data_IF_920647331071
#
_entry.id   IF_920647331071
#
_cell.length_a   1.000
_cell.length_b   1.000
_cell.length_c   1.000
_cell.angle_alpha   90.00
_cell.angle_beta   90.00
_cell.angle_gamma   90.00
#
_symmetry.space_group_name_H-M   'P 1'
#
loop_
_entity.id
_entity.type
_entity.pdbx_description
1 polymer ?
#
# COMPACT_ATOMS: atom_id res chain seq x y z
N UNK A 1 42.65 -20.71 5.47
CA UNK A 1 42.08 -22.08 4.85
C UNK A 1 40.30 -21.68 5.21
N UNK A 2 40.55 -22.12 6.64
CA UNK A 2 38.82 -22.38 7.58
C UNK A 2 38.75 -20.70 7.80
N UNK A 3 39.28 -19.84 8.14
CA UNK A 3 38.99 -18.48 7.89
C UNK A 3 38.42 -17.58 7.06
N UNK A 4 39.10 -17.92 5.95
CA UNK A 4 38.98 -17.22 4.30
C UNK A 4 37.32 -18.03 4.31
N UNK A 5 36.86 -19.40 4.43
CA UNK A 5 35.53 -20.19 4.48
C UNK A 5 34.74 -19.18 4.65
N UNK A 6 34.76 -18.93 6.14
CA UNK A 6 34.19 -18.22 7.27
C UNK A 6 33.66 -16.99 6.43
N UNK A 7 34.83 -16.37 5.80
CA UNK A 7 34.78 -14.70 5.62
C UNK A 7 34.06 -14.87 4.20
N UNK A 8 34.23 -15.86 3.47
CA UNK A 8 32.83 -15.44 2.10
C UNK A 8 31.54 -16.24 2.14
N UNK A 9 31.27 -17.03 3.48
CA UNK A 9 30.15 -17.36 3.99
C UNK A 9 29.72 -16.02 4.37
N UNK A 10 30.18 -14.79 5.14
CA UNK A 10 29.82 -14.25 5.93
C UNK A 10 29.84 -12.78 4.50
N UNK A 11 30.19 -12.60 3.79
CA UNK A 11 30.01 -11.59 2.74
C UNK A 11 28.71 -12.37 1.67
N UNK A 12 28.27 -13.10 1.50
CA UNK A 12 27.33 -13.64 0.92
C UNK A 12 25.99 -13.63 1.83
N UNK A 13 25.79 -13.99 3.25
CA UNK A 13 25.27 -13.45 3.56
C UNK A 13 24.62 -12.04 3.79
N UNK A 14 25.44 -11.38 3.64
CA UNK A 14 25.40 -9.54 3.93
C UNK A 14 25.16 -9.06 2.24
N UNK A 15 25.03 -9.90 1.24
CA UNK A 15 24.65 -9.63 -0.04
C UNK A 15 23.10 -9.80 -0.19
N UNK A 16 23.16 -11.21 0.49
CA UNK A 16 21.35 -11.62 0.20
C UNK A 16 20.70 -11.07 1.20
N UNK A 17 21.15 -10.43 2.55
CA UNK A 17 20.59 -9.65 3.26
C UNK A 17 19.89 -7.77 2.65
N UNK A 18 21.07 -7.35 1.59
CA UNK A 18 21.31 -6.40 0.92
C UNK A 18 19.63 -6.67 -0.19
N UNK A 19 20.14 -7.61 -1.20
CA UNK A 19 19.41 -8.20 -2.13
C UNK A 19 17.57 -8.73 -1.51
N UNK A 20 17.14 -8.63 -0.08
CA UNK A 20 16.21 -8.86 -0.05
C UNK A 20 15.08 -8.23 -0.21
N UNK A 21 14.50 -8.39 -0.96
CA UNK A 21 13.35 -7.23 -1.74
C UNK A 21 11.76 -7.72 -0.85
N UNK A 22 11.84 -8.09 0.12
CA UNK A 22 10.95 -8.76 1.18
C UNK A 22 11.08 -8.12 2.39
N UNK A 23 12.77 -7.49 2.41
CA UNK A 23 12.69 -6.68 4.16
C UNK A 23 12.09 -5.58 4.07
N UNK A 24 11.21 -4.55 3.27
CA UNK A 24 10.34 -4.06 3.32
C UNK A 24 9.25 -4.56 3.72
N UNK A 25 8.52 -5.22 3.28
CA UNK A 25 7.39 -6.41 3.69
C UNK A 25 7.24 -6.03 5.35
N UNK A 26 8.46 -6.28 5.86
CA UNK A 26 7.99 -6.65 7.54
C UNK A 26 8.32 -5.21 8.09
N UNK A 27 8.16 -4.17 7.47
CA UNK A 27 8.15 -2.51 7.90
C UNK A 27 6.47 -2.33 7.77
N UNK A 28 5.93 -2.99 6.82
CA UNK A 28 4.50 -2.71 6.58
C UNK A 28 4.15 -1.92 4.98
N UNK A 29 5.10 -1.96 4.53
CA UNK A 29 5.00 -1.90 3.21
C UNK A 29 4.40 -3.29 2.36
N UNK A 30 4.10 -3.44 0.90
CA UNK A 30 3.41 -4.13 0.26
C UNK A 30 4.22 -4.35 -1.44
N UNK A 31 4.55 -4.99 -1.55
CA UNK A 31 5.26 -5.93 -2.83
C UNK A 31 3.45 -5.51 -3.84
N UNK A 32 3.74 -4.65 -4.62
CA UNK A 32 2.57 -4.81 -5.97
C UNK A 32 2.98 -5.66 -7.19
N UNK A 33 2.53 -6.34 -7.56
CA UNK A 33 2.99 -6.91 -8.89
C UNK A 33 1.24 -7.34 -9.52
N UNK A 34 1.51 -7.73 -11.02
CA UNK A 34 0.40 -7.74 -12.17
C UNK A 34 0.93 -9.19 -12.53
N UNK A 35 0.08 -10.09 -13.51
CA UNK A 35 0.13 -11.18 -14.26
C UNK A 35 1.36 -11.14 -15.27
N UNK A 36 2.57 -11.11 -15.42
CA UNK A 36 3.53 -10.57 -16.26
C UNK A 36 4.79 -9.57 -15.72
N UNK A 37 4.37 -9.21 -14.69
CA UNK A 37 4.85 -8.00 -13.64
C UNK A 37 5.35 -8.33 -12.41
N UNK A 38 6.64 -8.62 -12.33
CA UNK A 38 6.95 -9.94 -11.10
C UNK A 38 7.01 -8.18 -9.47
N UNK A 39 7.34 -7.37 -10.01
CA UNK A 39 7.34 -5.66 -8.94
C UNK A 39 7.22 -4.38 -9.91
N UNK A 40 6.03 -3.90 -9.58
CA UNK A 40 5.63 -2.28 -10.14
C UNK A 40 6.20 -1.34 -9.42
N UNK A 41 6.64 -0.69 -9.46
CA UNK A 41 7.33 0.23 -8.40
C UNK A 41 6.78 1.59 -9.36
N UNK A 42 5.99 1.70 -10.20
CA UNK A 42 5.34 3.16 -10.73
C UNK A 42 3.81 3.01 -10.95
N UNK A 43 2.93 3.90 -10.21
CA UNK A 43 1.33 4.51 -10.21
C UNK A 43 1.01 4.48 -11.56
N UNK A 44 1.64 4.39 -12.63
CA UNK A 44 0.91 4.51 -13.95
C UNK A 44 1.31 3.59 -14.51
N UNK A 45 1.87 2.57 -14.30
CA UNK A 45 1.73 1.05 -14.66
C UNK A 45 0.78 0.12 -13.87
N UNK A 46 0.65 0.44 -12.75
CA UNK A 46 -0.18 0.07 -11.96
C UNK A 46 -1.65 0.67 -12.09
N UNK A 47 -2.01 1.52 -12.78
CA UNK A 47 -3.26 2.22 -12.81
C UNK A 47 -3.39 1.58 -14.42
N UNK A 48 -2.18 0.95 -15.10
CA UNK A 48 -3.20 0.43 -16.34
C UNK A 48 -3.33 -1.19 -16.20
N UNK A 49 -3.02 -1.88 -14.92
CA UNK A 49 -3.83 -3.57 -14.58
C UNK A 49 -4.63 -3.42 -14.23
N UNK A 50 -5.95 -4.08 -14.74
CA UNK A 50 -7.18 -4.11 -14.33
C UNK A 50 -7.19 -5.15 -12.57
N UNK A 51 -6.17 -5.71 -12.67
CA UNK A 51 -6.02 -6.98 -11.30
C UNK A 51 -4.78 -6.62 -10.98
N UNK A 52 -4.22 -6.06 -9.43
CA UNK A 52 -3.09 -6.22 -8.76
C UNK A 52 -3.14 -7.24 -7.98
N UNK A 53 -1.82 -7.89 -7.86
CA UNK A 53 -1.66 -8.46 -6.36
C UNK A 53 -0.54 -7.84 -5.24
N UNK A 54 -1.08 -7.66 -3.93
CA UNK A 54 -0.39 -6.96 -3.09
C UNK A 54 -0.09 -8.15 -2.35
N UNK A 55 1.48 -8.24 -2.43
CA UNK A 55 2.21 -9.03 -1.32
C UNK A 55 2.64 -8.34 0.29
N UNK A 56 1.93 -8.58 0.91
CA UNK A 56 2.41 -8.31 2.13
C UNK A 56 2.93 -9.55 3.24
N UNK A 57 3.49 -8.95 4.29
CA UNK A 57 4.43 -9.99 5.02
C UNK A 57 3.61 -11.60 5.59
N UNK A 58 2.73 -11.25 5.75
CA UNK A 58 1.40 -11.99 6.28
C UNK A 58 0.59 -12.22 5.51
N UNK A 59 0.61 -11.87 4.24
CA UNK A 59 -0.04 -12.64 3.28
C UNK A 59 0.05 -12.14 1.62
N UNK A 60 -0.97 -13.01 0.81
CA UNK A 60 -1.70 -11.74 -0.82
C UNK A 60 -2.58 -11.70 -0.80
N UNK A 61 -2.90 -10.18 -1.07
CA UNK A 61 -4.39 -10.21 -1.24
C UNK A 61 -4.44 -9.43 -2.67
N UNK A 62 -5.56 -10.01 -3.34
CA UNK A 62 -5.74 -9.50 -5.15
C UNK A 62 -6.62 -8.44 -4.76
N UNK A 63 -6.50 -7.39 -5.45
CA UNK A 63 -7.36 -6.05 -5.88
C UNK A 63 -7.72 -5.71 -7.30
N UNK A 64 -8.74 -5.14 -7.28
CA UNK A 64 -8.97 -4.68 -8.58
C UNK A 64 -8.80 -3.43 -8.43
N UNK A 65 -7.98 -2.76 -9.61
CA UNK A 65 -8.12 -1.10 -9.75
C UNK A 65 -9.10 -0.74 -10.34
N UNK A 66 -9.63 0.09 -9.90
CA UNK A 66 -10.83 1.20 -10.47
C UNK A 66 -10.83 2.75 -9.69
N UNK A 67 -12.02 3.53 -10.39
CA UNK A 67 -11.61 4.68 -9.57
C UNK A 67 -12.65 4.98 -8.48
N UNK A 68 -12.21 5.70 -7.40
CA UNK A 68 -12.69 5.69 -6.29
C UNK A 68 -13.67 6.95 -6.38
N UNK A 69 -15.35 6.52 -6.49
CA UNK A 69 -16.00 7.60 -6.17
C UNK A 69 -15.84 8.07 -4.77
N UNK A 70 -15.61 9.13 -4.53
CA UNK A 70 -15.32 10.33 -3.52
C UNK A 70 -17.15 10.11 -2.40
N UNK A 71 -16.66 9.45 -1.62
CA UNK A 71 -18.30 9.07 -0.64
C UNK A 71 -18.92 10.63 -0.66
N UNK A 72 -19.85 10.76 -1.35
CA UNK A 72 -21.18 11.95 -1.47
C UNK A 72 -21.02 12.55 0.81
N UNK A 73 -20.59 13.81 0.48
CA UNK A 73 -20.77 14.22 2.14
C UNK A 73 -22.15 13.99 2.88
N UNK A 74 -22.10 13.16 3.60
CA UNK A 74 -23.24 12.82 4.87
C UNK A 74 -24.37 14.11 4.69
N UNK A 75 -25.44 14.80 3.97
CA UNK A 75 -25.97 16.31 4.68
C UNK A 75 -25.83 16.15 6.10
N UNK A 76 -25.01 17.21 6.37
CA UNK A 76 -25.36 17.96 7.86
C UNK A 76 -26.96 18.07 7.90
N UNK A 77 -27.11 17.56 9.09
CA UNK A 77 -28.66 17.90 9.49
C UNK A 77 -28.47 19.09 10.39
N UNK A 78 -29.11 20.32 9.56
CA UNK A 78 -29.60 21.63 10.09
C UNK A 78 -29.60 21.86 11.50
N UNK A 79 -29.25 22.01 12.35
CA UNK A 79 -29.41 22.68 13.63
C UNK A 79 -31.02 22.86 13.31
N UNK A 80 -32.12 22.64 14.17
CA UNK A 80 -32.94 22.88 13.97
C UNK A 80 -33.15 24.65 14.56
N UNK A 81 -33.39 25.63 14.25
CA UNK A 81 -33.60 26.88 14.45
C UNK A 81 -34.57 27.36 15.72
N UNK A 82 -34.17 27.64 17.09
CA UNK A 82 -35.28 27.81 18.06
C UNK A 82 -36.14 29.01 16.96
N UNK A 83 -38.02 28.38 17.33
CA UNK A 83 -38.74 29.82 17.14
C UNK A 83 -38.61 30.61 18.17
N UNK A 84 -38.30 31.99 17.78
CA UNK A 84 -38.49 32.81 18.72
C UNK A 84 -37.88 34.62 18.44
N UNK A 85 -38.12 35.27 17.17
CA UNK A 85 -38.49 36.52 18.01
C UNK A 85 -39.49 37.30 16.95
N UNK A 86 -40.69 37.58 17.86
CA UNK A 86 -41.59 38.42 16.95
C UNK A 86 -40.41 39.68 16.82
N UNK A 87 -40.56 40.23 14.97
CA UNK A 87 -40.16 41.81 14.61
C UNK A 87 -41.49 42.72 15.62
N UNK A 88 -40.74 43.59 15.81
CA UNK A 88 -40.99 44.59 16.33
C UNK A 88 -41.49 45.64 15.04
N UNK A 89 -42.72 46.42 14.91
CA UNK A 89 -42.80 47.52 14.17
C UNK A 89 -42.00 48.68 13.97
#
# INVERSE_FOLDING_TARGET
AQADRTQRLAGLDRLLQQLNPEAPLARGYALVSAPGHRAISSRDVAAGEPVLTLKFADGTLDVVTGVVKKPKPRPSAAKDSPPGQPKLL
#
